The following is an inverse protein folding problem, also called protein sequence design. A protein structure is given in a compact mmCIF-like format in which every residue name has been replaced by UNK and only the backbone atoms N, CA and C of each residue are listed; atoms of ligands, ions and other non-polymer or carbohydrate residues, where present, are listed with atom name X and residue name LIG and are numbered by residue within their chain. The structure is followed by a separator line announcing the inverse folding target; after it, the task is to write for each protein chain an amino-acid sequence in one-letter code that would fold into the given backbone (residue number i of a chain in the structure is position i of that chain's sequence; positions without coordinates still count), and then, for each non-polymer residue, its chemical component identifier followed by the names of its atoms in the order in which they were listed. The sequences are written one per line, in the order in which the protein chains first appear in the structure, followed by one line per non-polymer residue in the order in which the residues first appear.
data_IF_489659415787
#
_entry.id   IF_489659415787
#
_cell.length_a   1.000
_cell.length_b   1.000
_cell.length_c   1.000
_cell.angle_alpha   90.00
_cell.angle_beta   90.00
_cell.angle_gamma   90.00
#
_symmetry.space_group_name_H-M   'P 1'
#
loop_
_entity.id
_entity.type
_entity.pdbx_description
1 polymer ?
#
# COMPACT_ATOMS: atom_id res chain seq x y z
N UNK A 1 18.48 2.03 -13.46
CA UNK A 1 17.11 1.53 -12.82
C UNK A 1 16.32 2.32 -12.09
N UNK A 2 15.00 1.87 -12.18
CA UNK A 2 13.62 2.74 -12.03
C UNK A 2 13.14 2.13 -10.66
N UNK A 3 12.42 3.23 -9.58
CA UNK A 3 11.94 2.46 -8.52
C UNK A 3 10.57 2.62 -8.89
N UNK A 4 9.40 1.71 -7.89
CA UNK A 4 8.73 1.13 -7.88
C UNK A 4 7.94 2.57 -6.81
N UNK A 5 7.04 3.05 -7.08
CA UNK A 5 6.10 3.84 -6.15
C UNK A 5 5.49 2.66 -5.64
N UNK A 6 4.73 2.89 -3.82
CA UNK A 6 4.34 2.29 -3.85
C UNK A 6 4.24 0.70 -3.01
N UNK A 7 5.72 0.79 -3.25
CA UNK A 7 6.66 -0.50 -2.89
C UNK A 7 7.67 -0.48 -2.00
N UNK A 8 8.46 -1.76 -1.92
CA UNK A 8 10.15 -1.52 -1.24
C UNK A 8 10.83 -1.68 -2.58
N UNK A 9 11.75 -0.85 -2.28
CA UNK A 9 13.20 -0.54 -3.52
C UNK A 9 14.20 -0.81 -1.95
N UNK A 10 15.31 -1.07 -3.19
CA UNK A 10 16.58 -1.22 -2.50
C UNK A 10 17.45 -0.19 -3.20
N UNK A 11 17.74 0.51 -2.05
CA UNK A 11 18.47 1.82 -2.87
C UNK A 11 19.46 2.48 -2.06
N UNK A 12 20.69 2.47 -2.87
CA UNK A 12 21.73 3.15 -2.10
C UNK A 12 21.74 4.57 -1.14
N UNK A 13 22.26 4.94 -0.28
CA UNK A 13 22.38 5.77 0.54
C UNK A 13 24.29 6.64 -0.66
N UNK A 14 23.68 7.33 -0.81
CA UNK A 14 24.67 8.88 -1.20
C UNK A 14 25.31 9.78 -1.00
N UNK A 15 23.92 10.45 0.52
CA UNK A 15 24.44 11.67 1.14
C UNK A 15 23.73 11.85 2.50
N UNK A 16 24.53 12.77 3.29
CA UNK A 16 24.31 12.42 4.38
C UNK A 16 23.90 13.86 4.80
N UNK A 17 22.53 14.24 5.55
CA UNK A 17 22.25 15.85 5.89
C UNK A 17 22.02 15.90 7.28
N UNK A 18 21.68 16.78 7.62
CA UNK A 18 21.05 16.93 9.17
C UNK A 18 19.59 16.31 9.47
N UNK A 19 18.89 16.75 8.63
CA UNK A 19 17.72 15.80 8.63
C UNK A 19 17.17 14.37 8.39
N UNK A 20 18.33 14.01 7.60
CA UNK A 20 17.80 12.38 7.03
C UNK A 20 19.33 12.10 6.15
N UNK A 21 18.85 11.42 5.41
CA UNK A 21 19.72 10.39 4.04
C UNK A 21 19.09 10.83 3.06
N UNK A 22 19.70 10.60 1.88
CA UNK A 22 19.23 10.76 0.39
C UNK A 22 19.72 9.34 -0.14
N UNK A 23 18.74 9.02 -1.16
CA UNK A 23 18.76 7.40 -1.55
C UNK A 23 18.81 7.66 -3.25
N UNK A 24 19.40 7.12 -3.87
CA UNK A 24 19.29 6.98 -5.26
C UNK A 24 18.42 6.62 -5.97
N UNK A 25 17.50 7.07 -6.53
CA UNK A 25 16.41 7.30 -7.33
C UNK A 25 16.68 6.98 -8.54
N UNK A 26 18.04 6.87 -9.00
CA UNK A 26 17.72 6.63 -10.38
C UNK A 26 17.20 8.34 -11.07
N UNK A 27 16.42 7.58 -12.11
CA UNK A 27 15.58 9.04 -12.64
C UNK A 27 15.28 10.04 -11.86
N UNK A 28 14.08 9.42 -11.11
CA UNK A 28 13.81 10.57 -10.11
C UNK A 28 14.62 11.08 -9.38
N UNK A 29 15.94 10.93 -9.36
CA UNK A 29 17.16 11.67 -8.62
C UNK A 29 17.05 11.05 -7.09
N UNK A 30 17.74 12.07 -6.06
CA UNK A 30 17.52 11.79 -4.85
C UNK A 30 16.26 11.84 -4.13
N UNK A 31 16.28 10.81 -3.09
CA UNK A 31 14.70 10.70 -2.20
C UNK A 31 15.58 10.54 -0.45
N UNK A 32 14.71 11.49 -0.18
CA UNK A 32 14.91 11.58 1.24
C UNK A 32 14.49 10.33 1.90
N UNK A 33 15.28 9.81 2.91
CA UNK A 33 14.89 8.91 3.97
C UNK A 33 14.90 9.73 5.36
N UNK A 34 13.95 10.03 6.13
CA UNK A 34 13.95 11.57 6.95
C UNK A 34 14.47 10.54 8.37
N UNK A 35 15.61 11.30 9.08
CA UNK A 35 16.43 10.88 10.13
C UNK A 35 15.77 9.39 11.05
N UNK A 36 14.24 9.97 11.53
CA UNK A 36 13.69 8.89 12.67
C UNK A 36 13.70 7.53 11.85
N UNK A 37 14.00 7.82 10.95
CA UNK A 37 13.46 6.01 10.05
C UNK A 37 15.06 5.89 9.33
N UNK A 38 15.96 6.56 10.28
CA UNK A 38 17.58 6.07 9.99
C UNK A 38 18.17 5.18 10.80
N UNK A 39 18.39 3.87 10.38
CA UNK A 39 19.39 3.78 11.56
C UNK A 39 20.96 4.16 12.17
N UNK A 40 21.04 3.81 13.03
CA UNK A 40 22.16 4.59 13.75
C UNK A 40 23.71 4.62 13.03
N UNK A 41 23.85 2.99 12.70
CA UNK A 41 24.83 2.67 11.70
C UNK A 41 24.92 2.55 10.66
N UNK A 42 23.91 3.37 9.82
CA UNK A 42 23.85 3.52 8.63
C UNK A 42 25.18 4.86 7.48
N UNK A 43 25.33 4.30 6.77
CA UNK A 43 26.66 5.01 6.03
C UNK A 43 26.39 5.26 4.84
N UNK A 44 26.92 5.96 4.10
CA UNK A 44 26.78 6.05 2.70
C UNK A 44 27.26 5.10 2.11
N UNK A 45 26.98 4.79 0.47
CA UNK A 45 27.12 3.40 0.17
C UNK A 45 26.02 1.88 0.56
N UNK A 46 25.91 2.10 2.09
CA UNK A 46 24.56 1.30 2.59
C UNK A 46 23.44 1.06 1.31
N UNK A 47 23.28 -0.08 1.13
CA UNK A 47 22.06 -0.30 0.71
C UNK A 47 20.62 -0.69 2.19
N UNK A 48 19.64 0.22 0.96
CA UNK A 48 18.53 -0.16 2.23
C UNK A 48 16.83 -0.33 1.69
N UNK A 49 16.60 -1.16 2.45
CA UNK A 49 15.16 -1.46 1.71
C UNK A 49 14.00 -0.76 2.51
N UNK A 50 14.03 -0.20 2.02
CA UNK A 50 12.77 1.03 1.80
C UNK A 50 11.65 1.32 1.18
N UNK A 51 10.29 1.60 1.62
CA UNK A 51 9.17 1.88 1.31
C UNK A 51 8.76 3.58 0.40
N UNK A 52 8.74 3.23 -0.85
CA UNK A 52 8.59 4.63 -1.33
C UNK A 52 6.94 5.13 -2.00
N UNK A 53 6.85 6.29 -1.20
CA UNK A 53 5.18 6.96 -1.17
C UNK A 53 5.50 8.79 -1.04
N UNK A 54 4.44 9.20 -1.40
CA UNK A 54 4.35 10.62 -1.41
C UNK A 54 4.15 11.59 -0.50
N UNK A 55 4.89 12.51 0.14
CA UNK A 55 4.72 13.03 1.04
C UNK A 55 3.43 14.09 1.13
N UNK A 56 3.24 14.90 2.21
CA UNK A 56 1.94 15.84 1.91
C UNK A 56 1.94 16.87 0.77
N UNK A 57 3.05 17.31 0.73
CA UNK A 57 3.65 17.80 -0.99
C UNK A 57 3.68 17.45 -1.99
N UNK A 58 3.19 16.26 -1.91
CA UNK A 58 3.21 15.16 -3.43
C UNK A 58 4.41 14.71 -3.76
N UNK A 59 5.86 15.10 -2.68
CA UNK A 59 7.35 14.92 -3.20
C UNK A 59 7.83 13.37 -2.65
N UNK A 60 8.15 12.80 -3.80
CA UNK A 60 9.11 10.94 -3.33
C UNK A 60 9.53 11.26 -1.88
N UNK A 61 9.02 10.40 -1.51
CA UNK A 61 9.81 10.52 -0.04
C UNK A 61 9.93 8.41 0.65
N UNK A 62 11.41 8.36 1.07
CA UNK A 62 11.05 7.56 1.59
C UNK A 62 10.92 6.54 3.32
N UNK A 63 10.55 5.77 3.67
CA UNK A 63 10.26 5.13 4.79
C UNK A 63 10.71 3.91 5.20
N UNK A 64 11.44 3.27 6.37
CA UNK A 64 11.38 2.12 6.78
C UNK A 64 10.78 1.04 7.46
N UNK A 65 9.26 1.86 7.71
CA UNK A 65 7.95 1.46 8.19
C UNK A 65 7.40 0.11 7.64
N UNK A 66 7.10 -0.74 7.43
CA UNK A 66 6.29 -1.44 6.87
C UNK A 66 4.55 -0.99 7.01
N UNK A 67 4.19 -0.46 5.41
CA UNK A 67 2.56 -0.49 5.52
C UNK A 67 2.26 -1.45 5.46
N UNK A 68 1.12 -1.46 6.16
CA UNK A 68 0.01 -2.22 6.14
C UNK A 68 -0.65 -3.03 4.75
N UNK A 69 -0.34 -2.05 3.65
CA UNK A 69 -0.67 -2.46 2.35
C UNK A 69 0.24 -2.01 1.42
N UNK A 70 0.64 -2.90 0.61
CA UNK A 70 1.55 -1.92 -0.77
C UNK A 70 0.08 -2.17 -2.36
N UNK A 71 1.15 -1.42 -2.60
CA UNK A 71 0.34 -1.34 -4.64
C UNK A 71 0.51 -2.53 -5.39
N UNK A 72 -1.33 -3.11 -5.53
CA UNK A 72 -1.08 -4.27 -6.29
C UNK A 72 -1.57 -5.31 -5.33
N UNK A 73 -1.83 -4.87 -3.27
CA UNK A 73 -2.52 -5.73 -2.67
C UNK A 73 -3.57 -5.50 -2.26
N UNK A 74 -4.50 -6.02 -1.51
CA UNK A 74 -5.53 -5.81 -0.79
C UNK A 74 -5.18 -5.82 0.83
N UNK A 75 -5.69 -4.88 1.82
CA UNK A 75 -6.11 -5.07 3.29
C UNK A 75 -7.49 -4.32 3.93
N UNK A 76 -7.33 -4.89 4.54
CA UNK A 76 -8.28 -4.38 5.67
C UNK A 76 -8.20 -2.69 6.76
N UNK A 77 -8.13 -1.63 6.16
CA UNK A 77 -8.17 -0.58 6.77
C UNK A 77 -9.00 0.03 7.78
N UNK A 78 -8.53 0.86 8.27
CA UNK A 78 -9.48 1.55 9.38
C UNK A 78 -9.55 3.12 8.69
N UNK A 79 -11.14 3.92 8.54
CA UNK A 79 -10.97 5.49 7.61
C UNK A 79 -10.49 6.05 9.38
N UNK A 80 -9.39 6.82 9.04
CA UNK A 80 -9.02 8.00 10.41
C UNK A 80 -10.14 8.76 10.18
N UNK A 81 -10.08 9.67 9.00
CA UNK A 81 -11.03 11.04 8.63
C UNK A 81 -11.54 10.95 6.59
N UNK A 82 -12.62 11.68 7.06
CA UNK A 82 -13.35 12.02 5.51
C UNK A 82 -13.16 13.51 5.17
N UNK A 83 -13.28 13.69 3.83
CA UNK A 83 -13.31 15.01 3.55
C UNK A 83 -14.46 14.60 2.44
N UNK A 84 -14.43 16.43 1.40
CA UNK A 84 -14.72 16.48 0.31
C UNK A 84 -14.96 15.82 -0.50
N UNK A 85 -13.28 14.98 -0.82
CA UNK A 85 -13.04 14.50 -1.78
C UNK A 85 -12.80 12.82 -1.69
N UNK A 86 -13.54 12.34 -0.32
CA UNK A 86 -13.04 11.02 -0.15
C UNK A 86 -12.77 11.14 1.30
N UNK A 87 -12.31 9.59 1.46
CA UNK A 87 -11.55 8.64 2.89
C UNK A 87 -10.37 8.31 3.07
N UNK A 88 -9.93 8.72 4.10
CA UNK A 88 -8.52 8.54 4.18
C UNK A 88 -8.15 7.53 5.49
N UNK A 89 -7.35 6.40 4.89
CA UNK A 89 -7.27 5.22 5.94
C UNK A 89 -5.89 4.74 6.48
N UNK A 90 -5.76 4.92 7.38
CA UNK A 90 -4.62 4.12 8.28
C UNK A 90 -4.16 3.11 7.33
N UNK A 91 -2.84 3.51 6.87
CA UNK A 91 -2.20 2.40 6.76
C UNK A 91 -0.34 2.01 7.26
N UNK A 92 -0.65 2.63 8.19
CA UNK A 92 1.00 2.68 8.80
C UNK A 92 1.58 3.58 8.88
N UNK A 93 1.48 4.48 7.75
CA UNK A 93 2.39 5.95 7.56
C UNK A 93 2.07 7.00 8.24
N UNK A 94 2.83 7.96 7.85
CA UNK A 94 2.69 9.67 8.26
C UNK A 94 1.31 10.08 7.44
N UNK A 95 1.58 9.77 6.32
CA UNK A 95 0.07 9.90 5.15
C UNK A 95 -0.86 8.97 4.26
N UNK A 96 -2.00 9.25 5.05
CA UNK A 96 -2.84 8.41 5.04
C UNK A 96 -3.12 7.73 3.46
N UNK A 97 -3.68 6.61 3.31
CA UNK A 97 -4.10 5.85 2.06
C UNK A 97 -5.71 6.52 1.48
N UNK A 98 -5.41 7.37 0.65
CA UNK A 98 -6.43 7.88 -0.01
C UNK A 98 -7.80 7.13 -0.79
N UNK A 99 -8.97 7.32 -0.29
CA UNK A 99 -10.22 6.49 -1.29
C UNK A 99 -11.25 7.84 -1.71
N UNK A 100 -10.48 8.10 -3.23
CA UNK A 100 -12.19 8.70 -3.94
C UNK A 100 -13.33 8.35 -3.47
N UNK A 101 -14.13 8.94 -3.43
CA UNK A 101 -15.99 8.87 -3.97
C UNK A 101 -15.99 7.84 -4.59
N UNK A 102 -15.20 8.25 -5.86
CA UNK A 102 -15.56 6.98 -7.12
C UNK A 102 -15.53 5.81 -6.50
N UNK A 103 -14.15 5.61 -5.72
CA UNK A 103 -13.74 4.01 -5.76
C UNK A 103 -14.28 3.51 -4.21
N UNK A 104 -15.70 4.21 -3.93
CA UNK A 104 -16.16 3.34 -2.34
C UNK A 104 -17.41 2.64 -3.05
N UNK A 105 -17.98 1.96 -2.46
CA UNK A 105 -19.33 1.55 -2.68
C UNK A 105 -19.96 1.59 -1.64
N UNK A 106 -20.00 2.40 -0.65
CA UNK A 106 -20.97 2.95 0.23
C UNK A 106 -20.31 3.75 0.56
N UNK A 107 -20.37 4.87 1.18
CA UNK A 107 -20.09 6.01 1.91
C UNK A 107 -19.14 5.39 2.88
N UNK A 108 -17.88 5.93 2.92
CA UNK A 108 -17.03 5.05 3.96
C UNK A 108 -17.53 6.46 5.80
N UNK A 109 -17.25 5.62 6.57
CA UNK A 109 -17.32 6.17 7.77
C UNK A 109 -16.17 6.17 8.74
N UNK A 110 -16.42 6.99 9.27
CA UNK A 110 -14.88 7.16 10.59
C UNK A 110 -15.20 6.03 11.32
N UNK A 111 -13.81 5.47 11.34
CA UNK A 111 -13.78 4.17 12.76
C UNK A 111 -14.36 3.35 12.34
N UNK A 112 -14.89 2.83 11.17
CA UNK A 112 -14.73 1.75 10.40
C UNK A 112 -13.57 1.12 9.59
N UNK A 113 -13.79 0.03 9.57
CA UNK A 113 -13.21 -0.93 8.59
C UNK A 113 -12.77 -1.33 6.98
N UNK A 114 -12.75 -0.98 6.21
CA UNK A 114 -13.04 -1.84 4.90
C UNK A 114 -11.79 -2.56 4.27
N UNK A 115 -11.98 -3.39 3.24
CA UNK A 115 -11.39 -4.10 2.68
C UNK A 115 -11.30 -3.29 1.22
N UNK A 116 -10.21 -3.11 0.62
CA UNK A 116 -9.39 -2.04 -0.39
C UNK A 116 -8.59 -2.73 -0.90
N UNK A 117 -8.05 -2.14 -2.33
CA UNK A 117 -6.91 -2.42 -3.16
C UNK A 117 -6.25 -1.06 -3.11
N UNK A 118 -4.85 -1.13 -2.96
CA UNK A 118 -4.17 -0.16 -3.66
C UNK A 118 -3.26 -0.12 -4.76
N UNK A 119 -3.49 0.95 -5.70
CA UNK A 119 -3.13 0.85 -6.81
C UNK A 119 -2.51 2.31 -7.28
N UNK A 120 -1.87 2.47 -8.44
CA UNK A 120 -1.39 4.02 -8.46
C UNK A 120 -2.56 4.86 -9.72
N UNK A 121 -2.59 5.83 -9.10
CA UNK A 121 -4.02 6.44 -10.48
C UNK A 121 -3.40 6.97 -11.62
N UNK A 122 -3.79 6.28 -12.39
CA UNK A 122 -3.51 6.40 -14.08
C UNK A 122 -3.04 7.61 -14.18
N UNK A 123 -3.84 8.51 -13.91
CA UNK A 123 -3.64 10.19 -14.26
C UNK A 123 -2.98 10.80 -13.34
N UNK A 124 -2.94 10.80 -11.68
CA UNK A 124 -2.05 11.40 -11.21
C UNK A 124 -1.17 11.19 -10.68
N UNK A 125 -0.65 9.77 -10.87
CA UNK A 125 -0.04 8.66 -10.55
C UNK A 125 0.46 8.89 -9.02
N UNK A 126 -0.71 9.05 -8.25
CA UNK A 126 -0.83 8.94 -6.51
C UNK A 126 -1.00 7.80 -6.22
N UNK A 127 -0.41 6.94 -4.77
CA UNK A 127 -1.14 6.33 -4.49
C UNK A 127 -2.36 6.27 -3.76
N UNK A 128 -3.72 5.10 -4.77
CA UNK A 128 -4.57 5.46 -3.75
C UNK A 128 -5.14 3.95 -3.88
N UNK A 129 -6.80 3.76 -3.13
CA UNK A 129 -7.29 2.61 -2.87
C UNK A 129 -8.29 2.90 -3.42
N UNK A 130 -9.29 1.56 -3.93
CA UNK A 130 -10.38 1.38 -4.04
C UNK A 130 -11.10 0.63 -3.29
N UNK A 131 -12.45 0.46 -3.05
CA UNK A 131 -13.22 -0.91 -2.18
C UNK A 131 -13.56 -1.68 -3.35
N UNK A 132 -13.94 -1.03 -4.21
CA UNK A 132 -14.56 -2.10 -5.71
C UNK A 132 -13.45 -2.99 -6.07
N UNK A 133 -12.72 -4.24 -5.00
CA UNK A 133 -12.11 -5.01 -5.01
C UNK A 133 -12.14 -6.22 -6.12
N UNK A 134 -13.38 -6.27 -6.15
CA UNK A 134 -14.03 -7.33 -7.55
C UNK A 134 -12.88 -7.23 -8.71
N UNK A 135 -12.95 -5.66 -9.31
CA UNK A 135 -12.10 -5.20 -10.17
C UNK A 135 -10.52 -5.67 -10.43
N UNK A 136 -10.00 -5.82 -9.45
CA UNK A 136 -8.76 -6.46 -9.02
C UNK A 136 -8.40 -8.26 -8.60
N UNK A 137 -9.58 -8.39 -8.73
CA UNK A 137 -9.18 -9.90 -8.57
C UNK A 137 -9.32 -11.35 -9.86
N UNK A 138 -8.26 -11.90 -9.46
CA UNK A 138 -7.93 -12.34 -10.79
C UNK A 138 -9.14 -13.24 -11.35
N UNK A 139 -9.35 -13.72 -12.67
CA UNK A 139 -10.71 -14.28 -13.30
C UNK A 139 -10.27 -15.37 -13.50
N UNK A 140 -8.90 -16.08 -13.77
CA UNK A 140 -8.07 -16.75 -13.71
C UNK A 140 -8.30 -17.88 -12.66
N UNK A 141 -8.23 -19.17 -13.10
CA UNK A 141 -8.40 -20.26 -11.71
C UNK A 141 -6.77 -20.54 -11.53
N UNK A 142 -6.92 -20.67 -9.84
CA UNK A 142 -5.64 -20.52 -9.29
C UNK A 142 -5.10 -22.15 -9.07
N UNK A 143 -3.83 -22.77 -9.49
CA UNK A 143 -3.56 -23.52 -9.47
C UNK A 143 -2.70 -24.37 -8.16
N UNK A 144 -3.87 -24.47 -7.04
CA UNK A 144 -3.77 -24.53 -6.13
C UNK A 144 -3.78 -25.99 -5.47
N UNK A 145 -3.13 -27.46 -4.60
CA UNK A 145 -3.18 -28.49 -4.26
C UNK A 145 -4.14 -28.14 -3.04
N UNK A 146 -5.04 -29.29 -2.84
CA UNK A 146 -5.66 -29.09 -1.72
C UNK A 146 -5.12 -28.84 0.10
N UNK A 147 -3.54 -29.36 -0.37
CA UNK A 147 -3.21 -28.75 1.35
C UNK A 147 -2.39 -27.52 0.87
N UNK A 148 -2.59 -26.70 -0.01
CA UNK A 148 -1.72 -25.77 -0.38
C UNK A 148 -2.11 -24.64 1.35
N UNK A 149 -1.29 -24.39 1.69
CA UNK A 149 -0.96 -23.00 2.71
C UNK A 149 -1.08 -22.04 1.75
N UNK A 150 -2.43 -20.74 2.08
CA UNK A 150 -2.46 -19.48 1.15
C UNK A 150 -2.84 -18.29 2.27
N UNK A 151 -2.95 -17.28 1.61
CA UNK A 151 -2.92 -16.03 2.54
C UNK A 151 -4.41 -15.78 2.25
N UNK A 152 -5.28 -15.47 3.24
CA UNK A 152 -6.34 -14.81 2.92
C UNK A 152 -6.85 -13.94 3.60
N UNK A 153 -8.04 -13.02 3.40
CA UNK A 153 -8.65 -11.89 3.22
C UNK A 153 -9.94 -12.13 3.48
N UNK A 154 -10.79 -12.03 4.31
CA UNK A 154 -12.32 -12.02 4.00
C UNK A 154 -12.81 -10.62 4.00
N UNK A 155 -13.56 -10.33 2.78
CA UNK A 155 -14.03 -9.01 2.24
C UNK A 155 -15.64 -9.03 2.43
N UNK A 156 -16.42 -10.05 2.49
CA UNK A 156 -17.64 -9.55 2.08
C UNK A 156 -18.38 -11.32 3.14
N UNK A 157 -19.43 -10.93 3.76
CA UNK A 157 -20.09 -11.90 4.29
C UNK A 157 -21.26 -11.88 3.22
N UNK A 158 -21.90 -14.03 2.85
CA UNK A 158 -22.35 -14.55 1.98
C UNK A 158 -23.46 -15.37 2.75
N UNK A 159 -24.53 -15.66 2.28
CA UNK A 159 -25.76 -16.34 2.66
C UNK A 159 -25.19 -17.81 3.13
N UNK A 160 -23.67 -18.85 1.83
CA UNK A 160 -22.76 -19.41 2.11
C UNK A 160 -21.77 -19.41 3.56
N UNK A 161 -21.46 -18.59 3.51
CA UNK A 161 -20.50 -18.05 4.08
C UNK A 161 -19.55 -16.47 3.79
N UNK A 162 -18.22 -16.97 3.79
CA UNK A 162 -17.69 -15.53 3.81
C UNK A 162 -17.19 -15.35 1.97
N UNK A 163 -16.53 -14.21 1.62
CA UNK A 163 -15.76 -14.42 -0.07
C UNK A 163 -14.05 -13.93 1.09
N UNK A 164 -13.46 -14.53 0.43
CA UNK A 164 -12.27 -14.28 0.44
C UNK A 164 -10.96 -13.69 -0.33
N UNK A 165 -10.31 -13.34 -0.30
CA UNK A 165 -8.99 -12.91 -1.14
C UNK A 165 -8.35 -13.83 -1.01
N UNK A 166 -7.37 -14.80 -1.72
CA UNK A 166 -6.33 -15.55 -1.51
C UNK A 166 -4.73 -15.03 -2.07
N UNK A 167 -4.18 -15.14 -1.51
CA UNK A 167 -3.00 -14.81 -1.85
C UNK A 167 -2.84 -13.12 -2.91
N UNK A 168 -3.72 -12.53 -2.01
CA UNK A 168 -3.88 -10.97 -3.06
C UNK A 168 -4.35 -10.91 -4.54
N UNK A 169 -4.70 -11.66 -4.71
CA UNK A 169 -5.34 -12.13 -6.13
C UNK A 169 -6.60 -13.19 -6.84
N UNK A 170 -6.90 -13.85 -6.04
CA UNK A 170 -8.24 -14.76 -6.27
C UNK A 170 -9.19 -14.96 -5.49
N UNK A 171 -10.26 -15.40 -5.86
CA UNK A 171 -11.63 -14.77 -5.12
C UNK A 171 -11.79 -16.33 -4.26
N UNK A 172 -12.18 -16.60 -3.74
CA UNK A 172 -12.78 -18.01 -3.07
C UNK A 172 -14.10 -17.68 -2.10
N UNK A 173 -14.33 -18.44 -1.54
CA UNK A 173 -15.59 -19.18 -0.83
C UNK A 173 -15.23 -19.82 0.49
N UNK A 174 -15.40 -19.12 1.77
CA UNK A 174 -14.95 -20.16 3.11
C UNK A 174 -16.48 -20.23 2.95
N UNK A 175 -17.10 -21.75 3.43
CA UNK A 175 -18.62 -21.53 4.07
C UNK A 175 -18.52 -21.75 5.20
N UNK A 176 -19.54 -21.56 6.10
CA UNK A 176 -20.06 -21.43 7.58
C UNK A 176 -19.65 -23.07 7.75
#
# INVERSE_FOLDING_TARGET
MSIELGKFNQLEVVKEVDFGVYLDGGEEGEILLPTRYVHEDCKIGDFLNVFLYLDMDERLIATTLTPLVQVGQFACLEVSWVNQYGAFLNWGLMKDLFVPFSEQKMKMQVGRKYVVHAHLDEESYRIVASAKVERYLSIEKPEYTPEAEVNILIWQKTDLGFKAIIDYKYCGLLYE
#
